data_IF_258371658787
#
_entry.id   IF_258371658787
#
_cell.length_a   1.000
_cell.length_b   1.000
_cell.length_c   1.000
_cell.angle_alpha   90.00
_cell.angle_beta   90.00
_cell.angle_gamma   90.00
#
_symmetry.space_group_name_H-M   'P 1'
#
loop_
_entity.id
_entity.type
_entity.pdbx_description
1 polymer ?
#
# COMPACT_ATOMS: atom_id res chain seq x y z
N UNK A 1 -15.70 -2.06 16.92
CA UNK A 1 -14.57 -1.22 17.91
C UNK A 1 -14.04 -0.64 16.43
N UNK A 2 -14.12 0.60 16.37
CA UNK A 2 -13.30 1.34 14.89
C UNK A 2 -11.48 1.09 15.12
N UNK A 3 -10.97 1.41 14.57
CA UNK A 3 -9.27 1.22 14.04
C UNK A 3 -8.81 2.33 14.84
N UNK A 4 -7.77 1.91 15.60
CA UNK A 4 -7.13 3.17 16.39
C UNK A 4 -6.17 3.82 14.36
N UNK A 5 -5.52 4.99 14.86
CA UNK A 5 -4.47 5.38 13.92
C UNK A 5 -3.20 4.45 13.93
N UNK A 6 -3.30 4.15 15.06
CA UNK A 6 -1.88 3.38 15.10
C UNK A 6 -2.05 2.04 14.91
N UNK A 7 -3.22 0.96 14.84
CA UNK A 7 -3.65 -0.03 14.25
C UNK A 7 -3.79 0.46 12.38
N UNK A 8 -4.51 1.45 11.92
CA UNK A 8 -4.49 1.76 10.65
C UNK A 8 -3.34 1.86 10.15
N UNK A 9 -1.92 2.77 10.68
CA UNK A 9 -0.64 2.51 10.37
C UNK A 9 -0.09 1.39 9.62
N UNK A 10 -0.24 0.52 11.10
CA UNK A 10 0.74 -0.50 11.46
C UNK A 10 -0.19 -1.32 9.63
N UNK A 11 -1.28 -1.79 9.74
CA UNK A 11 -2.51 -2.45 8.33
C UNK A 11 -1.79 -2.32 7.14
N UNK A 12 -1.71 -0.74 7.30
CA UNK A 12 -1.24 -0.38 5.78
C UNK A 12 0.09 -0.85 5.41
N UNK A 13 1.45 -0.20 6.48
CA UNK A 13 2.33 -1.10 6.40
C UNK A 13 2.73 -2.22 5.83
N UNK A 14 2.05 -2.98 6.84
CA UNK A 14 2.06 -4.75 6.92
C UNK A 14 1.55 -4.92 5.47
N UNK A 15 0.65 -4.46 5.21
CA UNK A 15 -0.01 -4.69 3.63
C UNK A 15 0.88 -4.46 2.64
N UNK A 16 1.13 -3.45 2.79
CA UNK A 16 1.55 -2.70 1.17
C UNK A 16 3.22 -3.38 1.49
N UNK A 17 3.61 -3.48 2.45
CA UNK A 17 5.30 -4.16 2.24
C UNK A 17 5.44 -5.55 2.53
N UNK A 18 4.27 -6.38 2.43
CA UNK A 18 4.19 -7.43 2.29
C UNK A 18 3.33 -8.03 1.47
N UNK A 19 2.36 -7.82 1.47
CA UNK A 19 0.97 -8.68 0.21
C UNK A 19 1.22 -7.54 -0.57
N UNK A 20 1.45 -6.08 -1.05
CA UNK A 20 1.34 -5.40 -1.98
C UNK A 20 2.91 -5.43 -2.82
N UNK A 21 3.91 -5.64 -1.65
CA UNK A 21 5.74 -6.14 -2.52
C UNK A 21 5.55 -7.42 -3.40
N UNK A 22 4.95 -8.56 -2.72
CA UNK A 22 4.55 -9.71 -3.07
C UNK A 22 3.89 -9.65 -4.39
N UNK A 23 2.88 -9.08 -4.65
CA UNK A 23 1.87 -8.58 -5.90
C UNK A 23 2.88 -7.61 -6.75
N UNK A 24 2.98 -7.22 -6.48
CA UNK A 24 3.89 -5.83 -7.48
C UNK A 24 5.28 -7.07 -8.12
N UNK A 25 6.11 -7.77 -7.18
CA UNK A 25 6.90 -8.60 -7.83
C UNK A 25 6.23 -9.38 -9.05
N UNK A 26 5.39 -10.33 -8.75
CA UNK A 26 4.31 -11.10 -9.17
C UNK A 26 3.68 -10.60 -10.77
N UNK A 27 3.31 -9.65 -10.41
CA UNK A 27 2.51 -8.48 -11.51
C UNK A 27 3.42 -8.35 -12.86
N UNK A 28 4.70 -7.23 -12.28
CA UNK A 28 4.96 -6.44 -12.98
C UNK A 28 6.17 -6.72 -14.30
N UNK A 29 5.97 -8.25 -14.35
CA UNK A 29 6.69 -9.18 -15.20
C UNK A 29 5.28 -9.30 -16.56
N UNK A 30 4.35 -9.13 -16.04
CA UNK A 30 3.20 -9.97 -17.14
C UNK A 30 2.21 -8.25 -17.62
N UNK A 31 2.83 -7.04 -17.03
CA UNK A 31 2.02 -5.88 -17.11
C UNK A 31 2.13 -5.42 -18.21
N UNK A 32 1.08 -4.78 -19.09
CA UNK A 32 1.07 -4.79 -20.59
C UNK A 32 1.93 -3.03 -20.25
N UNK A 33 2.94 -3.16 -21.56
CA UNK A 33 4.01 -2.08 -21.69
C UNK A 33 4.20 -1.81 -22.78
N UNK A 34 4.91 -0.38 -23.44
CA UNK A 34 5.32 -0.54 -24.81
C UNK A 34 6.42 -1.48 -24.89
N UNK A 35 6.41 -1.62 -26.50
CA UNK A 35 7.13 -2.40 -26.86
C UNK A 35 9.06 -2.11 -26.83
N UNK A 36 9.39 -1.32 -26.80
CA UNK A 36 10.46 0.04 -26.12
C UNK A 36 10.82 -0.02 -24.79
N UNK A 37 9.62 -0.45 -24.47
CA UNK A 37 10.23 -0.66 -22.69
C UNK A 37 10.88 -2.19 -21.88
N UNK A 38 11.32 -2.29 -21.59
CA UNK A 38 12.25 -3.14 -21.18
C UNK A 38 11.63 -3.47 -20.05
N UNK A 39 11.75 -5.32 -19.65
CA UNK A 39 11.23 -5.57 -18.42
C UNK A 39 11.88 -5.24 -16.78
N UNK A 40 13.10 -4.80 -17.11
CA UNK A 40 13.81 -4.20 -16.13
C UNK A 40 12.76 -2.24 -15.48
N UNK A 41 12.56 -2.23 -16.39
CA UNK A 41 12.24 -0.70 -16.48
C UNK A 41 10.61 -0.86 -15.93
N UNK A 42 9.91 -1.62 -16.20
CA UNK A 42 8.74 -2.08 -15.19
C UNK A 42 8.64 -2.26 -13.93
N UNK A 43 9.34 -3.43 -13.44
CA UNK A 43 9.95 -3.14 -11.85
C UNK A 43 10.32 -2.40 -11.25
N UNK A 44 11.51 -1.25 -12.27
CA UNK A 44 11.89 0.12 -11.27
C UNK A 44 10.35 0.80 -11.31
N UNK A 45 9.26 0.83 -12.34
CA UNK A 45 8.06 1.35 -12.18
C UNK A 45 7.06 0.92 -11.09
N UNK A 46 7.00 -0.04 -11.10
CA UNK A 46 6.10 -0.36 -10.12
C UNK A 46 6.52 -0.75 -8.64
N UNK A 47 7.87 -1.08 -8.46
CA UNK A 47 8.56 -1.09 -7.16
C UNK A 47 8.23 0.58 -6.74
N UNK A 48 8.74 1.38 -7.77
CA UNK A 48 8.91 2.80 -7.26
C UNK A 48 7.38 3.51 -6.92
N UNK A 49 6.60 3.30 -7.62
CA UNK A 49 4.73 3.53 -7.46
C UNK A 49 4.53 2.98 -5.82
N UNK A 50 4.59 1.63 -5.89
CA UNK A 50 4.34 0.79 -4.33
C UNK A 50 5.53 1.66 -3.28
N UNK A 51 6.70 2.23 -3.46
CA UNK A 51 7.30 2.65 -2.00
C UNK A 51 6.44 4.38 -2.40
N UNK A 52 5.98 5.04 -2.97
CA UNK A 52 5.43 6.30 -2.89
C UNK A 52 4.40 6.28 -2.66
N UNK A 53 3.45 5.32 -3.26
CA UNK A 53 2.11 4.84 -2.41
C UNK A 53 2.22 4.62 -1.04
N UNK A 54 3.27 3.85 -0.34
CA UNK A 54 3.15 3.22 1.22
C UNK A 54 3.40 4.79 1.72
N UNK A 55 4.16 5.74 1.52
CA UNK A 55 4.99 7.12 1.42
C UNK A 55 3.22 8.13 1.65
N UNK A 56 2.95 8.46 0.83
CA UNK A 56 1.92 9.58 0.69
C UNK A 56 0.18 8.84 1.56
N UNK A 57 0.16 7.10 1.26
CA UNK A 57 -0.90 6.71 1.83
C UNK A 57 -0.45 7.01 3.60
N UNK A 58 1.17 6.98 4.26
CA UNK A 58 0.83 7.49 5.15
C UNK A 58 0.34 8.60 5.75
N UNK A 59 0.68 9.59 4.86
CA UNK A 59 -0.14 11.18 5.61
C UNK A 59 -1.37 11.19 5.08
N UNK A 60 -1.93 10.41 3.84
CA UNK A 60 -3.60 10.18 3.60
C UNK A 60 -4.36 9.67 5.01
N UNK A 61 -3.92 8.89 5.69
CA UNK A 61 -4.24 8.58 7.13
C UNK A 61 -4.49 9.34 7.93
N UNK A 62 -3.45 10.04 8.33
CA UNK A 62 -3.52 10.71 8.92
C UNK A 62 -4.91 11.72 8.83
N UNK A 63 -4.54 12.40 7.54
CA UNK A 63 -5.80 13.20 7.31
C UNK A 63 -7.68 12.96 7.36
N UNK A 64 -7.26 11.65 6.52
CA UNK A 64 -8.78 10.60 6.82
C UNK A 64 -8.78 10.36 8.50
N UNK A 65 -8.05 10.36 9.58
CA UNK A 65 -8.48 10.22 10.65
C UNK A 65 -8.82 11.58 11.24
N UNK A 66 -7.86 12.61 11.04
CA UNK A 66 -8.70 14.01 11.13
C UNK A 66 -9.96 14.06 11.12
N UNK A 67 -10.52 13.49 9.52
CA UNK A 67 -11.61 13.79 9.30
C UNK A 67 -12.66 12.79 10.10
N UNK A 68 -12.02 11.58 10.22
CA UNK A 68 -13.25 11.05 10.86
C UNK A 68 -13.39 11.37 12.71
N UNK A 69 -12.70 11.93 13.12
CA UNK A 69 -12.81 12.95 14.58
C UNK A 69 -13.88 13.90 14.87
N UNK A 70 -13.85 14.60 13.32
CA UNK A 70 -15.21 15.73 13.33
C UNK A 70 -16.75 14.49 13.11
N UNK A 71 -16.91 13.44 12.60
CA UNK A 71 -18.07 12.66 12.92
C UNK A 71 -18.44 12.19 13.99
N UNK A 72 -20.09 12.68 14.24
CA UNK A 72 -20.35 12.16 15.38
C UNK A 72 -20.40 10.70 15.57
N UNK A 73 -20.38 9.73 15.15
CA UNK A 73 -20.39 8.44 14.61
C UNK A 73 -19.17 7.86 14.73
N UNK A 74 -17.96 8.63 14.60
CA UNK A 74 -16.54 8.14 14.30
C UNK A 74 -16.10 7.21 13.85
N UNK A 75 -16.98 6.69 12.78
CA UNK A 75 -16.73 5.71 12.07
C UNK A 75 -17.26 6.23 10.33
N UNK A 76 -16.97 5.61 9.52
CA UNK A 76 -16.78 5.49 8.25
C UNK A 76 -17.21 4.18 7.22
N UNK A 77 -18.44 4.00 6.20
CA UNK A 77 -18.62 3.09 5.58
C UNK A 77 -17.27 2.71 4.50
N UNK A 78 -16.66 1.30 4.72
CA UNK A 78 -15.65 0.69 3.74
C UNK A 78 -15.29 1.35 2.46
N UNK A 79 -16.91 1.43 1.84
CA UNK A 79 -16.87 2.38 0.74
C UNK A 79 -16.11 3.10 0.26
N UNK A 80 -15.73 4.21 1.43
CA UNK A 80 -15.03 5.47 1.34
C UNK A 80 -13.86 5.12 1.34
N UNK A 81 -13.15 4.28 2.30
CA UNK A 81 -12.04 3.47 1.74
C UNK A 81 -11.30 2.86 0.76
N UNK A 82 -12.34 2.71 0.00
CA UNK A 82 -12.21 2.73 -1.63
C UNK A 82 -12.23 3.71 -2.85
N UNK A 83 -12.73 4.74 -2.36
CA UNK A 83 -13.02 6.13 -2.97
C UNK A 83 -11.93 6.65 -2.77
N UNK A 84 -11.17 6.29 -1.75
CA UNK A 84 -10.07 7.38 -1.24
C UNK A 84 -8.35 6.82 -2.38
N UNK A 85 -9.04 5.30 -2.96
CA UNK A 85 -8.11 5.43 -4.26
C UNK A 85 -8.02 6.28 -5.28
N UNK A 86 -9.31 6.98 -5.44
CA UNK A 86 -9.16 8.32 -6.45
C UNK A 86 -9.07 9.50 -5.78
N UNK A 87 -8.76 10.02 -4.75
CA UNK A 87 -7.90 11.01 -4.46
C UNK A 87 -6.37 10.52 -4.43
N UNK A 88 -5.88 9.27 -3.83
CA UNK A 88 -4.53 9.23 -3.52
C UNK A 88 -3.64 8.38 -5.07
N UNK A 89 -4.28 8.29 -6.36
CA UNK A 89 -3.62 8.14 -7.50
C UNK A 89 -3.15 9.28 -7.63
N UNK A 90 -3.58 9.80 -7.44
CA UNK A 90 -3.36 11.58 -8.19
C UNK A 90 -1.86 12.33 -7.52
N UNK A 91 -1.61 12.36 -6.39
CA UNK A 91 -0.76 12.87 -6.03
C UNK A 91 0.69 11.75 -6.09
N UNK A 92 0.02 10.31 -5.97
CA UNK A 92 1.22 9.08 -6.48
C UNK A 92 1.35 9.25 -8.01
N UNK A 93 0.65 9.65 -8.85
CA UNK A 93 1.01 9.94 -10.11
C UNK A 93 1.93 10.95 -10.26
N UNK A 94 1.81 12.13 -9.92
CA UNK A 94 2.43 13.35 -10.02
C UNK A 94 4.03 12.80 -9.15
N UNK A 95 4.40 12.37 -8.28
CA UNK A 95 5.42 12.07 -7.40
C UNK A 95 6.64 10.73 -8.77
N UNK A 96 5.48 10.16 -8.86
CA UNK A 96 6.26 9.49 -9.70
C UNK A 96 6.59 9.79 -11.05
N UNK A 97 6.00 10.83 -11.96
CA UNK A 97 6.28 11.59 -12.76
C UNK A 97 7.43 12.49 -12.26
N UNK A 98 7.29 13.55 -11.03
CA UNK A 98 8.55 14.29 -10.44
C UNK A 98 9.10 13.66 -10.45
N UNK A 99 9.61 12.08 -9.88
CA UNK A 99 11.02 11.74 -9.63
C UNK A 99 11.94 11.11 -10.94
N UNK A 100 10.74 11.34 -12.27
CA UNK A 100 11.49 10.64 -13.63
C UNK A 100 11.58 9.13 -13.57
N UNK A 101 10.49 8.45 -12.98
CA UNK A 101 10.79 6.90 -13.01
C UNK A 101 9.72 6.16 -14.01
N UNK A 102 8.48 7.40 -14.64
CA UNK A 102 7.25 6.73 -15.17
C UNK A 102 7.89 7.68 -16.54
N UNK A 103 8.14 6.89 -17.75
CA UNK A 103 8.25 7.34 -18.76
C UNK A 103 6.55 7.62 -19.53
N UNK A 104 7.06 8.50 -20.63
CA UNK A 104 5.88 8.78 -21.69
C UNK A 104 5.73 7.38 -22.04
N UNK A 105 3.83 6.91 -22.19
CA UNK A 105 3.21 5.73 -22.64
C UNK A 105 2.87 4.80 -21.61
N UNK A 106 3.78 4.95 -20.69
CA UNK A 106 3.96 3.85 -19.46
C UNK A 106 2.44 4.16 -18.79
N UNK A 107 1.51 5.12 -19.19
CA UNK A 107 0.46 5.61 -17.87
C UNK A 107 -0.34 3.96 -17.48
N UNK A 108 -0.60 3.12 -18.69
CA UNK A 108 -1.46 1.94 -18.19
C UNK A 108 -0.76 0.94 -17.74
N UNK A 109 0.42 0.72 -17.63
CA UNK A 109 1.23 -0.07 -16.63
C UNK A 109 0.90 0.30 -15.05
N UNK A 110 1.54 1.59 -15.06
CA UNK A 110 0.95 2.57 -13.90
C UNK A 110 -0.68 2.28 -13.43
N UNK A 111 -1.40 2.98 -14.31
CA UNK A 111 -3.09 2.30 -13.70
C UNK A 111 -3.78 0.94 -13.61
N UNK A 112 -2.91 -0.01 -13.63
CA UNK A 112 -3.32 -1.39 -13.63
C UNK A 112 -2.44 -1.62 -12.73
N UNK A 113 -1.85 -1.42 -12.21
CA UNK A 113 -0.56 -1.71 -11.19
C UNK A 113 -1.30 -1.01 -9.78
N UNK A 114 -1.28 0.05 -9.88
CA UNK A 114 -2.02 0.71 -8.57
C UNK A 114 -3.55 0.02 -8.37
N UNK A 115 -4.22 0.21 -9.32
CA UNK A 115 -5.78 -0.15 -9.10
C UNK A 115 -5.95 -1.60 -8.57
N UNK A 116 -4.94 -2.50 -9.31
CA UNK A 116 -4.99 -3.88 -8.51
C UNK A 116 -4.03 -4.10 -7.26
N UNK A 117 -3.41 -3.28 -7.03
CA UNK A 117 -2.35 -3.17 -5.58
C UNK A 117 -3.59 -2.40 -4.75
N UNK A 118 -4.07 -1.87 -4.97
CA UNK A 118 -5.33 -1.02 -4.42
C UNK A 118 -5.94 -1.86 -3.90
N UNK A 119 -7.11 -2.35 -4.89
CA UNK A 119 -8.32 -3.34 -4.44
C UNK A 119 -7.68 -4.63 -4.30
N UNK A 120 -6.60 -5.27 -3.97
CA UNK A 120 -6.42 -6.48 -3.07
C UNK A 120 -6.08 -5.98 -2.00
N UNK A 121 -5.32 -5.02 -1.75
CA UNK A 121 -4.96 -4.38 0.20
C UNK A 121 -6.56 -4.13 0.74
N UNK A 122 -7.22 -2.99 -0.25
CA UNK A 122 -8.50 -3.22 0.45
C UNK A 122 -9.58 -4.58 0.82
N UNK A 123 -9.38 -5.33 -0.40
CA UNK A 123 -9.71 -6.66 0.32
C UNK A 123 -9.62 -7.30 1.20
N UNK A 124 -8.47 -7.62 1.48
CA UNK A 124 -7.69 -7.86 2.24
C UNK A 124 -7.91 -7.01 3.68
N UNK A 125 -8.22 -6.14 3.99
CA UNK A 125 -8.21 -5.38 4.96
C UNK A 125 -9.89 -5.20 5.56
N UNK A 126 -10.83 -5.78 4.33
CA UNK A 126 -12.25 -6.24 4.52
C UNK A 126 -12.36 -7.22 5.22
N UNK A 127 -11.85 -8.40 5.79
CA UNK A 127 -12.25 -10.11 5.61
C UNK A 127 -10.65 -10.71 6.37
N UNK A 128 -10.49 -10.96 5.09
CA UNK A 128 -9.17 -11.80 5.08
C UNK A 128 -8.11 -11.79 6.47
N UNK A 129 -7.77 -10.74 6.31
CA UNK A 129 -6.80 -10.59 7.78
C UNK A 129 -7.38 -10.56 9.08
N UNK A 130 -8.43 -10.49 9.20
CA UNK A 130 -9.21 -10.99 10.66
C UNK A 130 -9.75 -12.33 10.68
N UNK A 131 -9.43 -13.26 9.49
CA UNK A 131 -9.33 -14.56 9.59
C UNK A 131 -8.05 -15.10 9.74
N UNK A 132 -7.09 -15.08 9.51
CA UNK A 132 -5.42 -14.57 9.79
C UNK A 132 -4.97 -14.55 10.88
N UNK A 133 -5.49 -13.23 11.22
CA UNK A 133 -4.99 -12.78 12.71
C UNK A 133 -6.28 -12.22 13.24
N UNK A 134 -7.13 -13.00 14.06
CA UNK A 134 -8.69 -12.87 14.34
C UNK A 134 -8.63 -12.10 15.97
N UNK A 135 -7.03 -11.43 16.38
CA UNK A 135 -6.85 -10.24 17.08
C UNK A 135 -6.81 -9.24 16.59
N UNK A 136 -6.56 -8.96 16.11
CA UNK A 136 -6.50 -7.34 14.65
C UNK A 136 -7.79 -6.60 14.92
N UNK A 137 -8.58 -7.56 14.89
CA UNK A 137 -10.46 -6.91 15.21
C UNK A 137 -10.25 -6.48 16.19
N UNK A 138 -10.04 -7.12 17.54
CA UNK A 138 -10.09 -6.92 19.12
C UNK A 138 -9.14 -5.59 19.32
N UNK A 139 -8.11 -5.45 18.58
CA UNK A 139 -7.12 -4.54 19.39
C UNK A 139 -7.07 -3.34 18.20
N UNK A 140 -8.34 -2.98 17.77
CA UNK A 140 -8.60 -1.41 16.95
C UNK A 140 -7.30 -1.76 15.21
N UNK A 141 -7.15 -2.86 15.18
CA UNK A 141 -6.09 -3.20 14.23
C UNK A 141 -4.59 -2.79 14.35
N UNK A 142 -4.72 -3.18 15.79
CA UNK A 142 -3.31 -2.73 15.65
C UNK A 142 -2.93 -4.31 15.74
N UNK A 143 -1.32 -4.73 15.52
CA UNK A 143 -0.44 -6.05 15.76
C UNK A 143 0.50 -6.13 17.13
N UNK A 144 0.36 -4.94 17.95
CA UNK A 144 1.60 -5.14 18.88
C UNK A 144 1.45 -5.28 20.47
N UNK A 145 0.50 -5.22 20.64
CA UNK A 145 0.16 -5.61 22.66
C UNK A 145 1.14 -6.33 22.98
N UNK A 146 1.54 -7.09 22.18
CA UNK A 146 2.28 -8.91 23.02
C UNK A 146 3.79 -9.18 21.98
N UNK A 147 4.76 -9.32 22.96
CA UNK A 147 6.16 -9.46 22.21
C UNK A 147 6.03 -10.17 21.00
N UNK A 148 5.16 -11.27 20.54
CA UNK A 148 4.98 -12.17 19.19
C UNK A 148 4.43 -11.75 18.32
N UNK A 149 3.63 -10.64 18.73
CA UNK A 149 2.67 -10.05 17.65
C UNK A 149 3.50 -8.80 16.75
N UNK A 150 4.80 -8.12 17.48
CA UNK A 150 5.40 -6.85 17.57
C UNK A 150 6.70 -7.58 16.60
N UNK A 151 6.81 -9.07 17.08
CA UNK A 151 8.13 -9.37 16.07
C UNK A 151 7.36 -9.38 14.78
N UNK A 152 6.84 -9.98 14.43
CA UNK A 152 5.58 -10.32 13.06
C UNK A 152 5.45 -9.12 12.47
N UNK A 153 4.90 -8.11 13.23
CA UNK A 153 5.19 -6.65 12.75
C UNK A 153 6.49 -5.83 12.48
N UNK A 154 7.05 -5.99 13.01
CA UNK A 154 8.96 -5.81 13.25
C UNK A 154 9.34 -6.88 11.97
N UNK A 155 9.02 -7.63 11.87
CA UNK A 155 9.63 -8.53 10.68
C UNK A 155 9.08 -8.22 9.05
N UNK A 156 7.68 -8.11 9.23
CA UNK A 156 7.05 -8.14 7.77
C UNK A 156 7.11 -6.62 7.35
N UNK A 157 6.89 -5.97 8.07
CA UNK A 157 7.38 -4.02 7.73
C UNK A 157 8.43 -3.65 7.60
N UNK A 158 9.38 -3.63 8.04
CA UNK A 158 10.75 -3.53 8.02
C UNK A 158 11.67 -4.58 7.40
N UNK A 159 11.40 -6.16 7.11
CA UNK A 159 11.92 -6.45 5.54
C UNK A 159 11.91 -6.19 4.73
N UNK A 160 9.44 -6.23 4.72
CA UNK A 160 9.17 -6.39 3.01
C UNK A 160 9.86 -4.30 2.43
N UNK A 161 9.66 -3.66 3.86
CA UNK A 161 10.10 -2.26 2.98
C UNK A 161 11.67 -2.17 2.72
N UNK A 162 12.67 -2.88 3.60
CA UNK A 162 13.84 -2.89 3.14
C UNK A 162 14.27 -4.03 1.60
N UNK A 163 13.52 -4.79 1.81
CA UNK A 163 13.64 -5.53 0.29
C UNK A 163 13.60 -4.71 -0.92
N UNK A 164 12.38 -3.68 -0.48
CA UNK A 164 11.84 -3.15 -1.48
C UNK A 164 12.47 -1.84 -1.85
N UNK A 165 13.18 -1.62 -1.21
CA UNK A 165 14.09 -0.40 -1.15
C UNK A 165 15.95 -0.83 -2.04
N UNK A 166 15.83 -2.25 -1.24
CA UNK A 166 17.16 -2.89 -1.53
C UNK A 166 16.75 -3.47 -3.64
N UNK A 167 15.78 -3.68 -3.74
CA UNK A 167 15.51 -4.42 -5.19
C UNK A 167 15.36 -3.33 -6.03
N UNK A 168 14.95 -1.62 -5.58
CA UNK A 168 14.70 -0.67 -6.16
C UNK A 168 16.03 -0.30 -6.39
N UNK A 169 17.10 -0.20 -5.57
CA UNK A 169 18.45 0.09 -5.69
C UNK A 169 19.27 -0.48 -6.77
N UNK A 170 19.11 -1.84 -6.78
CA UNK A 170 19.35 -2.83 -7.64
C UNK A 170 19.07 -3.11 -8.80
N UNK A 171 18.25 -2.01 -8.85
CA UNK A 171 17.39 -1.77 -10.57
C UNK A 171 17.61 -0.47 -10.88
N UNK A 172 18.65 0.10 -10.29
CA UNK A 172 19.16 1.56 -10.57
C UNK A 172 20.63 1.60 -11.26
#
# INVERSE_FOLDING_TARGET
MTMTLGGRLQTRLVLLSSIGLLWTIAISAVLPRPWDVPVHAAFRITLASSVVMTILGFFWELVYHALQQLRWDKDWPPLFGLLTAIVEVVPVWWSVRALNVLPNGCALLFAIHFTTTWILIWLITLGPISIVQPRWRFEGGEFSRRPGDALVTFVVSNTGMVIALVLLWAIW
#
